data_IF_545331350752
#
_entry.id   IF_545331350752
#
_cell.length_a   1.000
_cell.length_b   1.000
_cell.length_c   1.000
_cell.angle_alpha   90.00
_cell.angle_beta   90.00
_cell.angle_gamma   90.00
#
_symmetry.space_group_name_H-M   'P 1'
#
loop_
_entity.id
_entity.type
_entity.pdbx_description
1 polymer ?
#
# COMPACT_ATOMS: atom_id res chain seq x y z
N UNK A 1 -16.39 23.31 18.15
CA UNK A 1 -15.76 21.56 16.81
C UNK A 1 -15.85 20.79 18.33
N UNK A 2 -16.42 20.19 18.45
CA UNK A 2 -16.29 19.00 19.63
C UNK A 2 -14.59 17.94 18.94
N UNK A 3 -13.96 18.14 19.68
CA UNK A 3 -12.49 17.13 19.91
C UNK A 3 -12.79 16.18 18.67
N UNK A 4 -11.80 15.52 17.90
CA UNK A 4 -12.01 14.35 17.34
C UNK A 4 -11.99 13.26 17.93
N UNK A 5 -12.43 11.81 17.66
CA UNK A 5 -12.46 11.08 18.87
C UNK A 5 -11.81 10.02 18.23
N UNK A 6 -10.91 9.12 18.57
CA UNK A 6 -10.43 8.11 18.04
C UNK A 6 -11.42 7.20 17.24
N UNK A 7 -10.88 6.44 16.45
CA UNK A 7 -11.63 5.10 16.14
C UNK A 7 -11.83 4.17 16.93
N UNK A 8 -10.32 3.53 17.72
CA UNK A 8 -10.67 2.39 19.06
C UNK A 8 -9.63 2.85 20.08
N UNK A 9 -10.62 3.05 21.27
CA UNK A 9 -9.94 3.92 22.29
C UNK A 9 -9.10 2.79 23.04
N UNK A 10 -9.27 1.17 22.56
CA UNK A 10 -8.49 0.48 23.30
C UNK A 10 -7.34 0.04 22.90
N UNK A 11 -6.41 0.92 21.56
CA UNK A 11 -5.27 0.58 21.31
C UNK A 11 -4.48 1.40 22.11
N UNK A 12 -3.39 0.62 22.73
CA UNK A 12 -2.78 1.08 23.46
C UNK A 12 -1.19 1.87 22.83
N UNK A 13 -1.02 3.18 22.34
CA UNK A 13 0.04 4.22 21.57
C UNK A 13 1.11 4.65 22.51
N UNK A 14 1.02 3.90 23.75
CA UNK A 14 2.34 4.59 24.93
C UNK A 14 3.48 3.82 24.61
N UNK A 15 3.02 2.57 24.14
CA UNK A 15 5.10 2.54 23.69
C UNK A 15 5.48 3.26 22.36
N UNK A 16 4.69 3.40 21.54
CA UNK A 16 5.37 4.17 20.60
C UNK A 16 5.17 5.41 21.23
N UNK A 17 4.74 6.24 21.32
CA UNK A 17 5.21 7.14 21.92
C UNK A 17 6.03 8.09 23.21
N UNK A 18 6.19 6.63 23.73
CA UNK A 18 8.05 6.50 24.97
C UNK A 18 8.94 6.73 23.89
N UNK A 19 8.75 6.19 22.30
CA UNK A 19 10.08 5.12 21.98
C UNK A 19 10.19 6.64 20.73
N UNK A 20 9.23 7.56 20.30
CA UNK A 20 9.44 9.07 19.82
C UNK A 20 9.90 9.73 20.27
N UNK A 21 9.07 9.97 21.57
CA UNK A 21 9.98 11.09 22.67
C UNK A 21 11.42 11.03 23.28
N UNK A 22 12.25 9.46 23.34
CA UNK A 22 12.96 9.53 23.77
C UNK A 22 13.86 9.83 22.53
N UNK A 23 13.88 9.13 21.22
CA UNK A 23 14.18 8.97 19.91
C UNK A 23 15.30 10.15 19.56
N UNK A 24 16.40 10.33 19.37
CA UNK A 24 17.18 11.53 18.83
C UNK A 24 17.52 11.58 17.50
N UNK A 25 16.82 9.99 16.69
CA UNK A 25 16.94 10.06 15.47
C UNK A 25 15.78 9.31 14.73
N UNK A 26 14.78 9.36 14.05
CA UNK A 26 13.27 8.70 13.79
C UNK A 26 13.84 8.53 12.02
N UNK A 27 14.01 7.38 11.29
CA UNK A 27 13.44 6.94 9.90
C UNK A 27 11.72 6.49 10.21
N UNK A 28 11.36 6.94 9.25
CA UNK A 28 9.67 6.93 8.38
C UNK A 28 10.21 5.65 7.28
N UNK A 29 9.35 4.54 7.21
CA UNK A 29 9.61 3.86 6.49
C UNK A 29 8.02 2.92 6.09
N UNK A 30 8.12 2.68 4.65
CA UNK A 30 6.98 1.89 3.98
C UNK A 30 7.01 0.57 3.00
N UNK A 31 6.31 -0.16 2.30
CA UNK A 31 6.49 -1.11 1.96
C UNK A 31 7.14 -0.78 0.39
N UNK A 32 7.95 -1.52 -0.08
CA UNK A 32 8.34 -1.51 -1.57
C UNK A 32 7.03 -1.75 -2.46
N UNK A 33 7.14 -1.00 -3.39
CA UNK A 33 6.06 -0.34 -3.94
C UNK A 33 4.88 0.28 -3.86
N UNK A 34 5.11 1.21 -3.10
CA UNK A 34 4.33 1.76 -1.72
C UNK A 34 3.12 2.34 -2.49
N UNK A 35 1.67 2.11 -1.68
CA UNK A 35 0.48 2.52 -2.32
C UNK A 35 0.04 4.27 -1.49
N UNK A 36 -1.06 4.13 -1.51
CA UNK A 36 -1.48 5.65 -0.99
C UNK A 36 -1.82 5.44 0.63
N UNK A 37 -1.91 4.59 1.41
CA UNK A 37 -2.11 4.62 2.52
C UNK A 37 -1.05 4.35 3.09
N UNK A 38 0.36 3.58 2.33
CA UNK A 38 1.53 3.65 3.19
C UNK A 38 2.41 5.04 2.87
N UNK A 39 1.96 5.78 1.97
CA UNK A 39 3.13 6.95 1.40
C UNK A 39 2.10 8.25 2.32
N UNK A 40 0.53 8.27 2.55
CA UNK A 40 -0.34 9.00 3.17
C UNK A 40 -0.14 8.81 4.82
N UNK A 41 -0.09 7.95 4.99
CA UNK A 41 0.53 7.53 6.54
C UNK A 41 1.92 8.35 7.01
N UNK A 42 2.92 7.69 6.14
CA UNK A 42 4.27 8.26 6.32
C UNK A 42 4.11 9.77 6.00
N UNK A 43 3.79 10.38 5.19
CA UNK A 43 3.71 12.51 5.08
C UNK A 43 2.58 12.58 6.23
N UNK A 44 1.45 12.63 6.78
CA UNK A 44 0.80 12.58 7.97
C UNK A 44 1.85 12.40 9.40
N UNK A 45 2.18 11.36 9.38
CA UNK A 45 3.05 11.16 10.51
C UNK A 45 4.46 11.61 10.83
N UNK A 46 5.06 12.03 9.37
CA UNK A 46 6.28 12.85 9.23
C UNK A 46 6.10 14.42 9.27
N UNK A 47 5.02 15.06 8.95
CA UNK A 47 4.39 16.70 9.52
C UNK A 47 4.10 16.57 10.42
N UNK A 48 3.81 15.50 11.49
CA UNK A 48 3.45 15.50 13.11
C UNK A 48 5.06 15.65 13.89
N UNK A 49 5.57 15.00 13.55
CA UNK A 49 7.00 14.92 13.78
C UNK A 49 8.17 15.70 14.07
N UNK A 50 8.08 16.48 12.58
CA UNK A 50 9.03 17.90 12.25
C UNK A 50 8.79 18.88 13.08
N UNK A 51 7.61 19.48 13.60
CA UNK A 51 7.30 20.56 14.13
C UNK A 51 8.31 20.69 15.37
N UNK A 52 8.85 19.86 15.90
CA UNK A 52 10.26 21.13 16.87
C UNK A 52 11.44 21.45 15.89
N UNK A 53 12.05 21.55 14.74
CA UNK A 53 12.61 21.46 13.73
C UNK A 53 14.45 21.08 13.75
N UNK A 54 14.43 20.18 14.40
CA UNK A 54 15.39 19.33 15.12
C UNK A 54 16.07 18.46 14.27
N UNK A 55 15.73 18.24 12.52
CA UNK A 55 16.00 17.68 11.90
C UNK A 55 16.60 15.68 12.38
N UNK A 56 15.73 15.73 13.00
CA UNK A 56 15.91 13.83 13.94
C UNK A 56 15.08 13.05 12.94
N UNK A 57 13.94 13.56 11.95
CA UNK A 57 13.35 12.66 11.22
C UNK A 57 13.62 12.70 9.61
N UNK A 58 13.49 11.42 9.15
CA UNK A 58 13.60 11.56 8.07
C UNK A 58 12.68 10.38 7.19
N UNK A 59 12.36 10.09 5.91
CA UNK A 59 11.29 9.29 5.54
C UNK A 59 12.51 8.75 4.17
N UNK A 60 12.38 7.12 4.29
CA UNK A 60 13.59 7.01 3.34
C UNK A 60 12.46 5.45 2.73
N UNK A 61 12.13 5.21 1.28
CA UNK A 61 11.58 3.86 0.77
C UNK A 61 12.49 3.65 -0.19
N UNK A 62 12.58 2.36 -0.57
CA UNK A 62 13.03 1.44 -1.09
C UNK A 62 12.58 1.90 -2.29
N UNK A 63 11.35 2.43 -3.29
CA UNK A 63 11.10 2.72 -4.66
C UNK A 63 10.14 4.15 -4.66
N UNK A 64 11.11 5.02 -3.67
CA UNK A 64 10.10 6.22 -2.95
C UNK A 64 9.08 6.73 -3.42
N UNK A 65 8.63 7.48 -4.25
CA UNK A 65 6.97 8.22 -3.84
C UNK A 65 6.51 7.97 -4.51
N UNK A 66 5.32 7.01 -5.37
CA UNK A 66 4.64 6.79 -6.48
C UNK A 66 4.14 8.43 -7.22
N UNK A 67 4.31 8.59 -8.58
CA UNK A 67 4.00 9.91 -9.12
C UNK A 67 2.83 10.23 -8.49
N UNK A 68 1.42 9.69 -8.36
CA UNK A 68 0.59 9.85 -8.56
C UNK A 68 0.44 10.12 -6.80
N UNK A 69 0.82 10.20 -6.00
CA UNK A 69 1.27 10.83 -4.81
C UNK A 69 2.30 11.50 -5.04
N UNK A 70 2.81 12.09 -5.41
CA UNK A 70 4.01 13.14 -5.57
C UNK A 70 3.16 14.67 -5.20
N UNK A 71 1.94 14.85 -4.74
CA UNK A 71 1.22 15.99 -4.80
C UNK A 71 1.28 16.37 -3.16
N UNK A 72 1.38 15.54 -2.33
CA UNK A 72 1.51 15.24 -0.83
C UNK A 72 2.72 16.10 -0.64
N UNK A 73 2.20 17.19 0.59
CA UNK A 73 3.54 17.58 1.21
C UNK A 73 4.37 16.78 2.02
N UNK A 74 5.78 16.86 1.71
CA UNK A 74 7.01 16.24 1.90
C UNK A 74 7.21 15.47 1.63
N UNK A 75 6.35 15.07 -0.04
CA UNK A 75 7.03 13.71 -0.79
C UNK A 75 7.96 13.76 -1.29
N UNK A 76 8.35 14.90 -1.82
CA UNK A 76 10.06 15.14 -2.31
C UNK A 76 11.26 15.06 -1.00
N UNK A 77 10.86 14.97 0.02
CA UNK A 77 12.03 14.70 1.07
C UNK A 77 12.08 13.58 0.88
N UNK A 78 11.14 12.34 0.83
CA UNK A 78 11.75 10.83 1.01
C UNK A 78 12.87 10.42 -0.01
N UNK A 79 13.74 10.01 0.76
CA UNK A 79 15.18 9.51 0.58
C UNK A 79 14.59 7.87 -0.46
N UNK A 80 14.99 7.52 -1.43
CA UNK A 80 14.67 6.86 -2.47
C UNK A 80 15.93 5.84 -3.02
N UNK A 81 15.87 4.80 -2.42
CA UNK A 81 16.73 3.30 -3.17
C UNK A 81 17.57 2.83 -1.80
N UNK A 82 18.92 2.09 -1.90
CA UNK A 82 19.04 1.35 -0.56
C UNK A 82 19.76 2.65 0.21
N UNK A 83 19.85 2.18 1.01
CA UNK A 83 20.10 2.94 2.46
C UNK A 83 22.25 3.18 2.33
N UNK A 84 22.52 4.19 2.33
CA UNK A 84 23.81 4.74 2.34
C UNK A 84 24.47 3.83 2.98
N UNK A 85 25.47 3.20 3.08
CA UNK A 85 26.24 1.68 4.43
C UNK A 85 27.47 2.82 4.94
N UNK A 86 27.43 4.28 5.07
CA UNK A 86 28.07 4.23 5.57
C UNK A 86 27.51 5.50 6.80
N UNK A 87 25.73 5.69 6.70
CA UNK A 87 24.87 6.31 6.94
C UNK A 87 25.09 6.06 8.81
N UNK A 88 24.83 7.12 9.43
CA UNK A 88 24.50 6.23 11.28
C UNK A 88 23.20 5.75 11.63
N UNK A 89 23.02 4.86 11.72
CA UNK A 89 21.86 4.33 12.28
C UNK A 89 20.93 4.67 13.23
N UNK A 90 19.64 4.76 12.41
CA UNK A 90 19.15 5.68 13.79
C UNK A 90 18.27 5.11 15.37
N UNK A 91 18.07 5.72 15.99
CA UNK A 91 17.57 5.54 17.03
C UNK A 91 16.08 4.44 17.10
N UNK A 92 15.22 4.85 16.14
CA UNK A 92 13.97 4.32 15.81
C UNK A 92 13.68 4.02 14.07
N UNK A 93 13.57 3.44 13.88
CA UNK A 93 12.62 2.86 12.71
C UNK A 93 11.26 2.65 12.92
N UNK A 94 10.31 3.45 12.62
CA UNK A 94 8.94 3.15 12.42
C UNK A 94 8.24 2.65 10.52
N UNK A 95 8.12 1.19 10.79
CA UNK A 95 7.86 0.65 9.53
C UNK A 95 6.02 0.81 9.48
N UNK A 96 5.35 1.48 8.44
CA UNK A 96 4.15 1.90 8.06
C UNK A 96 3.48 0.73 7.33
N UNK A 97 2.37 0.41 6.98
CA UNK A 97 1.54 -0.41 6.18
C UNK A 97 2.46 -1.44 5.80
N UNK A 98 3.03 -2.21 6.30
CA UNK A 98 3.88 -3.40 5.91
C UNK A 98 3.61 -4.56 6.84
N UNK A 99 2.98 -5.93 6.17
CA UNK A 99 2.85 -7.11 6.75
C UNK A 99 4.10 -7.88 7.15
N UNK A 100 4.93 -7.74 6.71
CA UNK A 100 6.12 -8.64 7.24
C UNK A 100 7.90 -7.51 6.52
N UNK A 101 8.85 -7.70 7.21
CA UNK A 101 10.17 -7.09 7.11
C UNK A 101 10.56 -7.19 6.13
N UNK A 102 10.43 -8.40 5.09
CA UNK A 102 10.93 -8.39 3.90
C UNK A 102 10.51 -7.57 2.60
N UNK A 103 9.65 -7.35 3.01
CA UNK A 103 8.45 -6.11 1.67
C UNK A 103 8.99 -4.92 2.17
N UNK A 104 9.92 -4.36 3.00
CA UNK A 104 10.11 -3.00 3.07
C UNK A 104 11.90 -2.85 2.37
N UNK A 105 12.23 -3.75 2.05
CA UNK A 105 13.13 -3.91 0.75
C UNK A 105 14.34 -3.78 1.15
N UNK A 106 15.18 -3.32 1.94
CA UNK A 106 15.84 -2.97 3.11
C UNK A 106 16.92 -4.22 3.22
N UNK A 107 18.17 -4.20 3.52
CA UNK A 107 18.69 -5.47 4.60
C UNK A 107 18.72 -5.29 5.49
N UNK A 108 18.84 -6.54 5.86
CA UNK A 108 18.20 -7.16 7.53
C UNK A 108 19.40 -6.59 8.74
N UNK A 109 20.57 -6.45 7.99
CA UNK A 109 21.59 -5.72 8.59
C UNK A 109 21.14 -4.03 9.10
N UNK A 110 20.62 -3.30 8.76
CA UNK A 110 19.71 -2.17 8.78
C UNK A 110 18.67 -2.10 9.89
N UNK A 111 17.98 -2.90 10.31
CA UNK A 111 17.61 -3.18 11.31
C UNK A 111 18.15 -4.01 12.75
N UNK A 112 19.41 -3.95 12.40
CA UNK A 112 20.13 -4.54 13.75
C UNK A 112 20.41 -3.10 14.24
N UNK A 113 19.98 -3.17 15.57
CA UNK A 113 20.40 -1.83 16.24
C UNK A 113 18.88 -0.75 16.73
N UNK A 114 18.77 -0.42 15.85
CA UNK A 114 17.30 0.33 16.23
C UNK A 114 16.45 -0.10 16.91
N UNK A 115 15.46 0.41 17.58
CA UNK A 115 14.28 0.07 17.89
C UNK A 115 13.15 0.36 16.62
N UNK A 116 12.28 -1.03 16.11
CA UNK A 116 11.77 -1.11 15.36
C UNK A 116 10.27 -1.36 15.78
N UNK A 117 9.39 -0.17 15.03
CA UNK A 117 8.00 -0.10 15.35
C UNK A 117 7.52 -0.47 14.36
N UNK A 118 6.56 -1.50 14.29
CA UNK A 118 5.53 -1.54 13.31
C UNK A 118 3.76 -0.92 13.38
N UNK A 119 3.47 -0.31 12.54
CA UNK A 119 2.08 0.06 12.66
C UNK A 119 1.63 -0.29 11.26
N UNK A 120 0.93 -0.95 11.52
CA UNK A 120 -0.48 -1.77 9.80
C UNK A 120 -1.18 -2.60 10.46
N UNK A 121 -2.13 -2.16 9.64
CA UNK A 121 -3.23 -2.84 9.61
C UNK A 121 -3.85 -4.22 8.82
N UNK A 122 -2.73 -5.01 8.20
CA UNK A 122 -3.02 -5.83 8.14
C UNK A 122 -2.92 -7.03 9.04
N UNK A 123 -4.38 -8.25 8.85
CA UNK A 123 -4.44 -9.32 9.06
C UNK A 123 -3.06 -10.23 9.41
N UNK A 124 -2.66 -10.32 8.24
CA UNK A 124 -1.39 -11.42 8.02
C UNK A 124 -0.78 -11.23 8.38
N UNK A 125 -0.16 -9.64 9.07
CA UNK A 125 0.79 -9.22 9.61
C UNK A 125 1.99 -10.01 10.68
N UNK A 126 3.40 -10.75 10.50
CA UNK A 126 4.01 -10.98 11.36
C UNK A 126 4.68 -10.56 12.35
N UNK A 127 4.38 -9.64 12.69
CA UNK A 127 4.99 -8.97 14.10
C UNK A 127 6.10 -9.29 14.19
N UNK A 128 6.72 -8.09 13.08
CA UNK A 128 7.87 -8.25 12.85
C UNK A 128 9.19 -7.19 13.65
N UNK A 129 7.78 -6.01 14.64
CA UNK A 129 8.79 -4.81 14.99
C UNK A 129 9.24 -5.33 16.73
N UNK A 130 9.97 -4.58 17.21
CA UNK A 130 10.53 -4.83 19.06
C UNK A 130 8.79 -4.20 19.51
N UNK A 131 7.81 -3.25 18.83
CA UNK A 131 6.59 -2.64 19.18
C UNK A 131 5.86 -2.90 18.54
N UNK A 132 4.83 -3.34 18.09
CA UNK A 132 4.19 -4.14 17.07
C UNK A 132 2.54 -3.34 17.42
N UNK A 133 1.63 -2.21 16.63
CA UNK A 133 0.58 -1.87 16.74
C UNK A 133 0.39 -2.28 15.47
N UNK A 134 -0.73 -3.77 15.52
CA UNK A 134 -1.44 -4.20 14.77
C UNK A 134 -2.58 -4.60 14.69
N UNK A 135 -3.36 -4.05 14.23
CA UNK A 135 -5.01 -4.22 14.52
C UNK A 135 -6.16 -4.02 12.77
N UNK A 136 -6.34 -4.79 12.19
CA UNK A 136 -6.60 -5.63 11.62
C UNK A 136 -8.22 -4.82 10.96
N UNK A 137 -8.89 -4.13 12.71
CA UNK A 137 -10.16 -3.45 12.72
C UNK A 137 -10.28 -2.06 11.62
N UNK A 138 -9.26 -1.64 12.30
CA UNK A 138 -8.98 -0.37 10.89
C UNK A 138 -9.25 -0.12 9.82
N UNK A 139 -9.64 0.41 9.07
CA UNK A 139 -9.91 0.49 7.12
C UNK A 139 -8.51 0.83 6.30
N UNK A 140 -7.25 1.57 7.16
CA UNK A 140 -5.91 1.38 6.52
C UNK A 140 -5.27 1.89 7.99
N UNK A 141 -3.71 1.63 7.36
CA UNK A 141 -2.98 2.52 8.05
C UNK A 141 -2.84 3.90 9.03
N UNK A 142 -3.13 4.93 7.72
CA UNK A 142 -3.86 6.52 8.31
C UNK A 142 -4.77 6.71 8.91
N UNK A 143 -5.26 5.50 9.23
CA UNK A 143 -6.49 5.68 10.03
C UNK A 143 -6.03 5.23 11.33
N UNK A 144 -5.00 4.28 11.78
CA UNK A 144 -4.05 4.34 12.51
C UNK A 144 -3.45 5.41 13.03
N UNK A 145 -3.09 6.22 12.26
CA UNK A 145 -2.22 7.52 12.34
C UNK A 145 -3.22 8.42 12.81
N UNK A 146 -3.96 8.22 12.59
CA UNK A 146 -4.53 9.52 12.96
C UNK A 146 -5.46 9.13 14.66
N UNK A 147 -5.73 8.19 14.86
CA UNK A 147 -5.49 7.92 16.31
C UNK A 147 -4.73 7.78 17.38
N UNK A 148 -3.22 7.83 16.78
CA UNK A 148 -2.05 8.04 17.06
C UNK A 148 -1.34 9.66 17.67
N UNK A 149 -1.84 10.39 15.96
CA UNK A 149 -2.03 11.92 16.37
C UNK A 149 -2.79 12.33 17.45
N UNK A 150 -4.75 11.70 17.81
CA UNK A 150 -5.06 11.99 18.90
C UNK A 150 -4.45 11.94 20.18
N UNK A 151 -4.14 10.58 20.56
CA UNK A 151 -3.21 9.98 21.65
C UNK A 151 -2.01 11.16 22.07
N UNK A 152 -1.54 11.50 21.28
CA UNK A 152 -0.15 12.18 21.35
C UNK A 152 -0.45 13.86 21.56
N UNK A 153 -1.82 14.34 21.72
CA UNK A 153 -2.51 15.60 21.60
C UNK A 153 -1.91 16.47 20.20
N UNK A 154 -1.78 15.69 19.44
CA UNK A 154 -1.45 16.67 17.77
C UNK A 154 -2.80 17.05 17.16
N UNK A 155 -2.98 18.06 17.05
CA UNK A 155 -3.47 18.88 15.64
C UNK A 155 -3.99 18.94 14.43
N UNK A 156 -4.76 18.04 13.73
CA UNK A 156 -4.64 18.26 12.60
C UNK A 156 -4.25 19.25 11.96
N UNK A 157 -3.94 19.49 10.83
CA UNK A 157 -3.49 20.51 9.78
C UNK A 157 -3.48 20.19 8.53
N UNK A 158 -3.57 20.82 7.49
CA UNK A 158 -4.05 20.36 6.16
C UNK A 158 -3.13 19.12 5.08
N UNK A 159 -1.68 19.02 6.04
CA UNK A 159 -0.30 18.41 5.22
C UNK A 159 -1.42 16.67 5.82
N UNK A 160 -1.66 16.89 7.23
CA UNK A 160 -1.92 15.60 7.78
C UNK A 160 -2.96 15.02 7.76
N UNK A 161 -3.87 15.72 7.23
CA UNK A 161 -5.16 15.38 6.89
C UNK A 161 -5.46 14.92 5.37
N UNK A 162 -4.72 15.56 5.09
CA UNK A 162 -4.66 15.49 3.32
C UNK A 162 -4.02 13.98 2.88
N UNK A 163 -2.78 13.59 3.63
CA UNK A 163 -2.28 11.99 4.00
C UNK A 163 -2.97 11.29 4.67
N UNK A 164 -3.75 11.34 5.64
CA UNK A 164 -4.45 10.15 6.11
C UNK A 164 -5.82 9.69 5.37
N UNK A 165 -6.17 11.34 4.31
CA UNK A 165 -7.40 11.20 3.47
C UNK A 165 -7.28 10.35 2.59
N UNK A 166 -5.92 10.50 1.78
CA UNK A 166 -5.68 9.98 0.74
C UNK A 166 -5.46 8.06 1.22
N UNK A 167 -4.56 7.70 2.13
CA UNK A 167 -4.81 6.79 3.03
C UNK A 167 -5.97 6.06 2.84
N UNK A 168 -6.97 6.87 3.60
CA UNK A 168 -7.83 6.18 4.38
C UNK A 168 -8.59 6.02 2.40
N UNK A 169 -8.90 6.75 1.84
CA UNK A 169 -9.74 6.95 0.09
C UNK A 169 -8.96 5.77 -0.24
N UNK A 170 -7.60 5.25 -0.48
CA UNK A 170 -7.05 4.55 -1.62
C UNK A 170 -7.33 3.15 -0.74
N UNK A 171 -7.64 2.60 0.23
CA UNK A 171 -7.75 1.98 1.17
C UNK A 171 -9.31 1.03 1.24
N UNK A 172 -9.71 2.00 1.24
CA UNK A 172 -11.35 2.06 1.02
C UNK A 172 -11.86 1.57 -0.31
N UNK A 173 -10.94 1.23 -1.19
CA UNK A 173 -11.70 2.33 -2.81
C UNK A 173 -12.41 2.71 -3.04
N UNK A 174 -12.02 3.89 -2.70
CA UNK A 174 -13.06 5.47 -2.68
C UNK A 174 -14.43 4.50 -1.51
N UNK A 175 -14.01 4.84 -0.21
CA UNK A 175 -15.50 4.40 0.82
C UNK A 175 -16.54 3.76 0.24
N UNK A 176 -16.07 2.50 -0.39
CA UNK A 176 -17.23 1.24 -1.21
C UNK A 176 -16.84 -0.13 -0.78
N UNK A 177 -15.81 0.24 0.60
CA UNK A 177 -15.19 -1.53 1.38
C UNK A 177 -16.00 -1.61 2.10
N UNK A 178 -15.92 -2.67 3.15
CA UNK A 178 -17.11 -3.18 4.17
C UNK A 178 -15.84 -2.57 5.31
N UNK A 179 -14.74 -2.29 4.81
CA UNK A 179 -13.88 -1.41 6.14
C UNK A 179 -14.91 -0.16 6.75
N UNK A 180 -15.40 0.62 5.46
CA UNK A 180 -16.23 1.94 5.70
C UNK A 180 -16.93 2.07 6.72
N UNK A 181 -16.42 2.10 7.88
CA UNK A 181 -17.83 2.06 8.98
C UNK A 181 -18.09 3.65 8.79
N UNK A 182 -19.37 3.75 10.12
CA UNK A 182 -19.48 5.30 9.86
C UNK A 182 -18.82 5.91 11.00
N UNK A 183 -17.94 5.18 11.37
CA UNK A 183 -16.56 6.09 12.07
C UNK A 183 -14.97 5.96 11.19
N UNK A 184 -15.33 5.75 10.51
CA UNK A 184 -14.38 6.22 9.14
C UNK A 184 -14.84 7.51 8.37
N UNK A 185 -16.24 7.25 8.01
CA UNK A 185 -17.30 8.93 7.68
C UNK A 185 -16.74 10.12 8.60
N UNK A 186 -17.08 9.47 9.37
CA UNK A 186 -16.71 10.48 10.67
C UNK A 186 -15.34 11.13 10.54
N UNK A 187 -14.02 10.45 10.72
CA UNK A 187 -13.25 10.68 10.55
C UNK A 187 -12.53 11.66 9.46
N UNK A 188 -13.33 11.09 8.04
CA UNK A 188 -13.42 11.25 7.10
C UNK A 188 -13.94 12.87 6.98
N UNK A 189 -14.53 13.16 7.28
CA UNK A 189 -15.33 14.45 7.95
C UNK A 189 -14.52 15.73 8.97
N UNK A 190 -14.05 14.91 9.87
CA UNK A 190 -12.86 15.83 10.58
C UNK A 190 -11.82 16.05 9.62
N UNK A 191 -11.04 15.21 9.30
CA UNK A 191 -9.86 15.57 8.32
C UNK A 191 -10.23 16.55 6.98
N UNK A 192 -11.52 16.67 6.44
CA UNK A 192 -11.81 17.45 5.43
C UNK A 192 -12.41 18.89 6.23
N UNK A 193 -12.69 19.03 7.24
CA UNK A 193 -13.05 20.15 8.37
C UNK A 193 -11.18 20.96 8.78
N UNK A 194 -10.54 20.12 8.77
CA UNK A 194 -9.31 19.86 8.83
C UNK A 194 -8.21 20.77 7.48
N UNK A 195 -8.55 20.91 6.36
CA UNK A 195 -8.40 20.94 5.42
C UNK A 195 -8.15 20.13 4.29
N UNK A 196 -8.04 18.90 4.31
CA UNK A 196 -8.23 17.84 3.50
C UNK A 196 -9.25 18.09 2.20
N UNK A 197 -8.29 18.38 0.45
CA UNK A 197 -9.37 18.92 -0.34
C UNK A 197 -9.57 17.69 -0.91
N UNK A 198 -11.42 16.68 -0.84
CA UNK A 198 -11.47 15.69 -1.55
C UNK A 198 -11.25 15.94 -2.74
N UNK A 199 -11.83 16.84 -3.69
CA UNK A 199 -12.01 16.84 -4.95
C UNK A 199 -10.59 16.61 -5.59
N UNK A 200 -9.81 18.05 -5.28
CA UNK A 200 -8.31 17.86 -5.68
C UNK A 200 -7.43 16.73 -5.47
N UNK A 201 -7.78 15.80 -4.74
CA UNK A 201 -7.29 14.83 -4.06
C UNK A 201 -7.78 13.42 -5.30
N UNK A 202 -8.80 13.85 -5.20
CA UNK A 202 -9.35 12.41 -5.97
C UNK A 202 -9.07 12.81 -7.47
N UNK A 203 -8.77 13.59 -7.72
CA UNK A 203 -8.39 14.11 -9.69
C UNK A 203 -6.94 13.76 -9.48
N UNK A 204 -5.67 13.62 -8.77
CA UNK A 204 -4.48 13.40 -8.60
C UNK A 204 -4.61 11.88 -8.53
N UNK A 205 -5.20 11.27 -7.72
CA UNK A 205 -5.28 9.51 -7.28
C UNK A 205 -5.67 9.16 -8.66
N UNK A 206 -7.33 9.53 -9.17
CA UNK A 206 -8.26 8.71 -10.25
C UNK A 206 -7.40 9.16 -11.55
N UNK A 207 -7.55 10.86 -11.80
CA UNK A 207 -7.84 11.92 -13.24
C UNK A 207 -6.62 11.84 -13.50
N UNK A 208 -5.58 11.66 -12.80
CA UNK A 208 -4.39 11.93 -13.38
C UNK A 208 -3.13 11.08 -14.27
N UNK A 209 -3.91 10.33 -14.79
CA UNK A 209 -3.26 9.32 -15.87
C UNK A 209 -2.28 10.11 -17.35
N UNK A 210 -1.46 9.27 -17.56
CA UNK A 210 -0.44 9.79 -18.32
C UNK A 210 -1.24 9.27 -20.11
N UNK A 211 -0.96 9.83 -20.90
CA UNK A 211 -1.30 9.46 -22.56
C UNK A 211 -1.14 7.56 -22.41
N UNK A 212 0.75 7.66 -22.67
CA UNK A 212 0.57 6.29 -22.09
C UNK A 212 0.21 5.50 -21.03
N UNK A 213 -0.15 5.52 -20.22
CA UNK A 213 -0.95 5.16 -19.09
C UNK A 213 -2.26 4.73 -19.65
N UNK A 214 -3.37 5.25 -20.79
CA UNK A 214 -4.05 5.05 -21.47
C UNK A 214 -3.92 3.94 -22.49
N UNK A 215 -2.70 4.22 -23.02
CA UNK A 215 -2.47 3.46 -24.32
C UNK A 215 -2.32 2.35 -23.49
N UNK A 216 -1.12 1.82 -22.32
CA UNK A 216 -0.95 0.81 -21.78
C UNK A 216 -2.53 0.00 -21.49
N UNK A 217 -3.67 0.75 -20.44
CA UNK A 217 -4.80 -0.17 -20.29
C UNK A 217 -5.43 -0.38 -21.31
N UNK A 218 -5.29 0.25 -22.78
CA UNK A 218 -6.35 -0.24 -23.82
C UNK A 218 -5.66 -1.35 -24.01
N UNK A 219 -4.32 -1.92 -24.20
CA UNK A 219 -3.41 -2.76 -25.02
C UNK A 219 -3.61 -4.00 -23.82
N UNK A 220 -3.70 -3.71 -22.24
CA UNK A 220 -3.67 -4.71 -21.25
C UNK A 220 -4.86 -5.15 -21.19
N UNK A 221 -6.04 -4.05 -21.73
CA UNK A 221 -7.71 -4.56 -22.25
C UNK A 221 -7.63 -5.85 -23.11
N UNK A 222 -7.32 -5.45 -24.26
CA UNK A 222 -7.50 -6.43 -25.17
C UNK A 222 -6.34 -7.85 -24.98
N UNK A 223 -5.65 -7.96 -24.06
CA UNK A 223 -5.44 -9.06 -23.68
C UNK A 223 -6.57 -10.06 -23.05
N UNK A 224 -7.51 -9.67 -23.08
CA UNK A 224 -8.27 -10.09 -21.85
C UNK A 224 -8.85 -11.46 -22.55
N UNK A 225 -8.79 -12.06 -21.30
CA UNK A 225 -9.01 -13.67 -21.45
C UNK A 225 -10.14 -14.28 -20.30
N UNK A 226 -10.81 -14.86 -20.70
CA UNK A 226 -12.28 -15.35 -19.17
C UNK A 226 -11.76 -16.98 -19.59
N UNK A 227 -11.74 -17.50 -17.81
CA UNK A 227 -11.21 -18.47 -17.63
C UNK A 227 -12.33 -19.17 -16.72
N UNK A 228 -12.22 -20.58 -16.48
CA UNK A 228 -12.78 -21.39 -15.74
C UNK A 228 -14.56 -21.07 -15.44
N UNK A 229 -15.03 -21.39 -16.87
CA UNK A 229 -16.42 -20.90 -16.82
C UNK A 229 -16.96 -19.69 -16.74
N UNK A 230 -16.22 -18.38 -16.75
CA UNK A 230 -16.10 -17.16 -16.94
C UNK A 230 -16.51 -16.49 -14.85
N UNK A 231 -15.24 -17.67 -14.26
CA UNK A 231 -15.83 -16.83 -12.99
C UNK A 231 -14.14 -16.74 -12.88
N UNK A 232 -13.33 -16.52 -13.84
CA UNK A 232 -11.94 -15.91 -13.77
C UNK A 232 -11.86 -15.03 -15.09
N UNK A 233 -11.21 -13.47 -14.95
CA UNK A 233 -10.57 -13.13 -15.77
C UNK A 233 -9.49 -12.77 -15.46
N UNK A 234 -8.58 -12.77 -17.06
CA UNK A 234 -6.84 -12.61 -16.92
C UNK A 234 -6.53 -11.33 -18.23
N UNK A 235 -5.56 -10.55 -17.54
CA UNK A 235 -4.98 -9.33 -18.63
C UNK A 235 -3.66 -9.73 -18.43
N UNK A 236 -2.82 -9.52 -19.25
CA UNK A 236 -1.17 -9.37 -19.38
C UNK A 236 -0.75 -8.01 -19.94
N UNK A 237 0.53 -8.19 -19.36
CA UNK A 237 1.51 -6.38 -20.05
C UNK A 237 3.14 -7.22 -19.91
N UNK A 238 3.19 -7.57 -21.33
CA UNK A 238 4.50 -8.51 -21.56
C UNK A 238 5.58 -6.77 -22.13
N UNK A 239 6.99 -7.11 -22.29
CA UNK A 239 7.77 -6.18 -22.68
C UNK A 239 7.71 -5.25 -23.72
N UNK A 240 6.88 -6.07 -24.43
CA UNK A 240 6.46 -5.47 -25.96
C UNK A 240 5.68 -4.67 -25.86
N UNK A 241 4.32 -5.13 -24.94
CA UNK A 241 3.31 -3.83 -24.53
C UNK A 241 3.98 -2.58 -23.89
N UNK A 242 4.86 -2.78 -23.06
CA UNK A 242 5.39 -1.53 -22.77
C UNK A 242 6.36 -0.65 -23.38
N UNK A 243 6.66 -1.44 -24.39
CA UNK A 243 8.03 -0.52 -25.46
C UNK A 243 6.98 -0.18 -26.42
N UNK A 244 5.80 -0.77 -26.89
CA UNK A 244 4.67 0.22 -27.72
C UNK A 244 3.76 0.94 -27.43
N UNK A 245 3.41 1.08 -26.00
CA UNK A 245 3.02 2.17 -25.68
C UNK A 245 3.49 3.13 -24.61
N UNK A 246 4.69 3.10 -24.45
CA UNK A 246 6.00 4.07 -24.23
C UNK A 246 5.84 4.32 -22.42
N UNK A 247 4.76 3.14 -21.65
CA UNK A 247 4.32 3.20 -20.66
C UNK A 247 5.29 2.46 -19.28
N UNK A 248 5.20 2.99 -18.24
CA UNK A 248 6.12 2.40 -17.19
C UNK A 248 4.98 1.54 -16.06
N UNK A 249 5.60 0.97 -15.28
CA UNK A 249 5.29 0.01 -14.19
C UNK A 249 3.82 0.85 -13.64
N UNK A 250 4.20 1.80 -13.17
CA UNK A 250 3.16 2.75 -12.61
C UNK A 250 1.91 3.10 -13.10
N UNK A 251 2.04 2.98 -14.59
CA UNK A 251 1.19 2.85 -15.56
C UNK A 251 0.04 2.05 -15.81
N UNK A 252 0.65 0.97 -14.75
CA UNK A 252 0.07 -0.43 -14.43
C UNK A 252 -1.10 -0.77 -13.76
N UNK A 253 -0.95 0.35 -12.75
CA UNK A 253 -1.61 0.74 -11.16
C UNK A 253 -3.13 0.62 -11.05
N UNK A 254 -3.99 -0.87 -11.04
CA UNK A 254 -5.30 -0.41 -10.78
C UNK A 254 -5.89 -0.92 -12.34
N UNK A 255 -4.87 -1.64 -13.71
CA UNK A 255 -5.51 -2.35 -14.75
C UNK A 255 -5.88 -3.69 -14.29
N UNK A 256 -5.99 -4.00 -13.06
CA UNK A 256 -6.35 -5.30 -12.56
C UNK A 256 -8.27 -5.26 -12.21
N UNK A 257 -8.14 -3.98 -12.02
CA UNK A 257 -9.90 -3.70 -11.48
C UNK A 257 -10.86 -4.08 -12.52
N UNK A 258 -10.53 -3.60 -13.30
CA UNK A 258 -11.02 -4.06 -14.67
C UNK A 258 -11.57 -4.88 -14.76
N UNK A 259 -10.63 -6.00 -15.28
CA UNK A 259 -10.87 -7.37 -15.22
C UNK A 259 -12.19 -7.94 -14.20
N UNK A 260 -11.28 -7.18 -13.17
CA UNK A 260 -12.35 -7.54 -11.90
C UNK A 260 -13.79 -7.17 -11.79
N UNK A 261 -13.80 -6.41 -12.26
CA UNK A 261 -15.33 -5.53 -12.54
C UNK A 261 -16.21 -6.15 -13.26
N UNK A 262 -16.03 -7.22 -14.21
CA UNK A 262 -16.97 -7.98 -14.92
C UNK A 262 -18.08 -9.02 -14.20
N UNK A 263 -19.49 -8.72 -14.47
CA UNK A 263 -19.76 -9.72 -14.18
C UNK A 263 -19.40 -11.53 -14.05
N UNK A 264 -20.26 -12.40 -13.00
CA UNK A 264 -19.85 -13.24 -12.44
C UNK A 264 -18.23 -13.49 -12.37
N UNK A 265 -17.05 -12.50 -12.30
CA UNK A 265 -15.67 -12.65 -12.16
C UNK A 265 -15.91 -13.10 -10.60
N UNK A 266 -15.18 -14.12 -10.07
CA UNK A 266 -14.85 -13.89 -8.76
C UNK A 266 -13.36 -14.02 -8.31
N UNK A 267 -12.62 -14.28 -9.24
CA UNK A 267 -10.63 -13.68 -9.43
C UNK A 267 -10.28 -13.15 -10.57
N UNK A 268 -9.97 -12.22 -10.24
CA UNK A 268 -9.21 -11.34 -11.43
C UNK A 268 -7.52 -11.71 -11.18
N UNK A 269 -6.87 -11.97 -12.31
CA UNK A 269 -5.71 -12.13 -12.33
C UNK A 269 -4.44 -10.62 -13.48
N UNK A 270 -3.94 -10.84 -12.95
CA UNK A 270 -3.10 -9.85 -13.93
C UNK A 270 -1.55 -10.30 -13.61
N UNK A 271 -1.27 -10.33 -14.87
CA UNK A 271 0.55 -11.00 -15.36
C UNK A 271 1.02 -10.03 -15.87
N UNK A 272 2.24 -9.42 -15.42
CA UNK A 272 3.00 -8.26 -15.80
C UNK A 272 4.47 -8.81 -16.14
N UNK A 273 5.31 -8.59 -16.85
CA UNK A 273 6.80 -8.34 -16.80
C UNK A 273 7.35 -7.72 -16.27
N UNK A 274 8.63 -8.61 -15.70
CA UNK A 274 9.91 -7.45 -14.76
C UNK A 274 10.74 -6.62 -15.28
N UNK A 275 10.70 -5.23 -14.98
CA UNK A 275 11.21 -4.26 -15.79
C UNK A 275 12.60 -5.15 -16.09
N UNK A 276 13.51 -5.44 -14.79
CA UNK A 276 14.90 -5.67 -14.57
C UNK A 276 15.32 -7.15 -15.32
N UNK A 277 14.52 -7.86 -14.87
CA UNK A 277 14.75 -9.19 -14.69
C UNK A 277 13.94 -9.97 -16.10
N UNK A 278 14.50 -10.51 -17.02
CA UNK A 278 14.01 -10.75 -18.00
C UNK A 278 13.26 -12.78 -17.38
N UNK A 279 12.18 -13.13 -18.08
CA UNK A 279 11.68 -14.18 -17.56
C UNK A 279 11.10 -14.25 -16.23
N UNK A 280 10.94 -12.84 -15.48
CA UNK A 280 10.51 -12.69 -14.00
C UNK A 280 9.22 -12.26 -14.14
N UNK A 281 7.77 -12.48 -14.18
CA UNK A 281 6.79 -11.86 -13.36
C UNK A 281 5.89 -11.62 -12.36
N UNK A 282 5.48 -10.78 -12.14
CA UNK A 282 4.52 -9.95 -11.46
C UNK A 282 2.97 -10.33 -11.27
N UNK A 283 2.69 -11.24 -10.43
CA UNK A 283 1.13 -12.20 -10.81
C UNK A 283 0.74 -11.39 -9.31
N UNK A 284 -0.73 -10.34 -9.54
CA UNK A 284 -1.32 -9.86 -8.98
C UNK A 284 -2.82 -10.41 -8.81
N UNK A 285 -3.48 -11.05 -7.56
CA UNK A 285 -4.54 -11.19 -7.69
C UNK A 285 -5.47 -10.76 -7.13
N UNK A 286 -6.75 -10.24 -7.78
CA UNK A 286 -7.96 -9.70 -6.85
C UNK A 286 -8.89 -10.51 -7.03
N UNK A 287 -9.56 -11.16 -5.62
CA UNK A 287 -10.91 -11.59 -5.04
C UNK A 287 -12.32 -10.78 -4.68
N UNK A 288 -13.09 -10.98 -5.56
CA UNK A 288 -14.66 -10.54 -5.38
C UNK A 288 -15.78 -10.68 -4.28
N UNK A 289 -15.68 -11.96 -3.93
CA UNK A 289 -16.39 -12.99 -3.10
C UNK A 289 -15.77 -13.50 -1.78
N UNK A 290 -15.97 -14.73 -2.40
CA UNK A 290 -15.21 -15.92 -0.79
C UNK A 290 -14.26 -16.70 -1.58
N UNK A 291 -13.60 -16.24 -2.41
CA UNK A 291 -11.86 -16.78 -2.94
C UNK A 291 -10.87 -15.88 -1.79
N UNK A 292 -10.57 -16.81 -1.43
CA UNK A 292 -9.10 -15.97 -0.70
C UNK A 292 -7.47 -16.00 -1.30
N UNK A 293 -7.84 -15.12 -1.98
CA UNK A 293 -6.16 -14.72 -2.94
C UNK A 293 -5.30 -14.58 -2.37
N UNK A 294 -4.86 -14.55 -0.98
CA UNK A 294 -3.65 -14.06 0.00
C UNK A 294 -3.70 -16.04 0.27
N UNK A 295 -4.58 -16.83 0.15
CA UNK A 295 -4.11 -18.20 0.62
C UNK A 295 -3.76 -18.21 -0.95
N UNK A 296 -4.09 -18.47 -2.09
CA UNK A 296 -3.88 -19.14 -3.04
C UNK A 296 -2.41 -18.41 -3.91
N UNK A 297 -2.01 -16.60 -3.73
CA UNK A 297 -1.02 -16.30 -3.55
C UNK A 297 0.59 -16.77 -2.82
N UNK A 298 0.07 -17.29 -1.48
CA UNK A 298 0.55 -18.09 -0.59
C UNK A 298 1.11 -19.49 -1.18
N UNK A 299 0.39 -20.04 -1.85
CA UNK A 299 0.62 -21.25 -2.52
C UNK A 299 1.38 -21.13 -3.66
N UNK A 300 2.28 -19.90 -4.64
CA UNK A 300 2.94 -19.72 -5.48
C UNK A 300 3.97 -18.73 -4.84
N UNK A 301 4.34 -19.07 -3.36
CA UNK A 301 5.72 -18.20 -3.01
C UNK A 301 5.08 -16.79 -2.43
N UNK A 302 4.03 -16.16 -2.58
CA UNK A 302 3.77 -14.77 -2.31
C UNK A 302 3.19 -14.28 -0.94
N UNK A 303 1.95 -13.45 -1.28
CA UNK A 303 1.07 -13.22 0.21
C UNK A 303 0.14 -11.79 -0.41
N UNK A 304 -0.45 -11.73 0.75
CA UNK A 304 -1.69 -10.49 0.96
C UNK A 304 -3.12 -10.79 1.48
N UNK A 305 -3.63 -9.98 1.05
CA UNK A 305 -5.21 -9.90 1.60
C UNK A 305 -5.87 -10.64 0.94
N UNK A 306 -6.98 -10.93 1.99
CA UNK A 306 -8.27 -12.11 1.35
C UNK A 306 -8.61 -11.48 -0.01
N UNK A 307 -8.76 -10.50 -0.42
CA UNK A 307 -9.06 -10.08 -1.43
C UNK A 307 -8.23 -9.08 -2.66
N UNK A 308 -7.35 -9.16 -1.83
CA UNK A 308 -5.67 -7.97 -2.82
C UNK A 308 -4.21 -8.80 -2.53
N UNK A 309 -3.74 -9.89 -3.53
CA UNK A 309 -2.58 -10.61 -3.42
C UNK A 309 -2.21 -10.65 -4.25
N UNK A 310 -0.38 -11.23 -4.38
CA UNK A 310 0.26 -11.64 -5.18
C UNK A 310 1.44 -12.14 -5.16
N UNK A 311 2.31 -12.40 -6.16
CA UNK A 311 3.47 -13.01 -6.12
C UNK A 311 4.43 -12.88 -7.21
N UNK A 312 5.61 -13.44 -7.46
CA UNK A 312 6.47 -13.27 -8.24
C UNK A 312 7.17 -15.05 -8.98
N UNK A 313 7.19 -15.22 -10.33
CA UNK A 313 7.11 -16.30 -11.01
C UNK A 313 8.36 -15.64 -11.83
N UNK A 314 9.38 -16.96 -11.94
CA UNK A 314 10.17 -17.19 -13.03
C UNK A 314 9.69 -18.12 -13.95
N UNK A 315 9.82 -18.50 -15.11
CA UNK A 315 9.56 -18.63 -16.35
C UNK A 315 9.26 -18.05 -17.53
N UNK A 316 8.86 -19.28 -18.96
CA UNK A 316 8.20 -18.28 -20.16
C UNK A 316 6.75 -17.95 -19.28
N UNK A 317 6.08 -16.72 -20.27
CA UNK A 317 4.45 -16.49 -19.57
C UNK A 317 3.70 -17.54 -20.01
N UNK A 318 3.77 -18.46 -20.84
CA UNK A 318 3.18 -19.48 -20.75
C UNK A 318 3.34 -21.13 -19.70
N UNK A 319 4.29 -21.20 -19.27
CA UNK A 319 4.35 -21.87 -18.15
C UNK A 319 4.36 -21.09 -16.37
N UNK A 320 4.37 -19.82 -16.60
CA UNK A 320 3.71 -18.94 -15.19
C UNK A 320 2.21 -19.20 -15.87
N UNK A 321 1.36 -18.81 -16.82
CA UNK A 321 0.07 -18.82 -16.58
C UNK A 321 -0.56 -20.58 -16.69
N UNK A 322 0.76 -21.23 -16.99
CA UNK A 322 -0.01 -23.05 -16.72
C UNK A 322 0.01 -23.16 -15.27
N UNK A 323 0.87 -22.25 -14.43
CA UNK A 323 1.42 -22.50 -12.73
C UNK A 323 0.04 -21.83 -11.98
N UNK A 324 -0.45 -20.78 -12.48
CA UNK A 324 -1.54 -19.61 -11.70
C UNK A 324 -2.89 -20.44 -12.13
N UNK A 325 -2.84 -20.89 -13.63
CA UNK A 325 -4.24 -21.23 -13.73
C UNK A 325 -4.68 -22.97 -13.03
N UNK A 326 -3.67 -23.51 -12.45
CA UNK A 326 -3.70 -24.53 -11.56
C UNK A 326 -4.09 -24.31 -10.43
N UNK A 327 -3.41 -23.08 -9.87
CA UNK A 327 -3.40 -22.74 -8.30
C UNK A 327 -5.09 -21.87 -8.45
N UNK A 328 -5.59 -21.71 -9.69
CA UNK A 328 -6.64 -20.25 -10.04
C UNK A 328 -7.50 -21.76 -9.08
N UNK A 329 -8.09 -22.55 -10.11
CA UNK A 329 -8.84 -23.44 -10.71
C UNK A 329 -8.86 -24.34 -9.39
N UNK A 330 -8.33 -24.24 -8.74
CA UNK A 330 -8.52 -24.98 -7.01
C UNK A 330 -9.04 -24.33 -6.45
N UNK A 331 -8.42 -23.28 -6.94
CA UNK A 331 -9.16 -22.24 -5.17
C UNK A 331 -10.63 -21.95 -6.13
N UNK A 332 -10.88 -21.85 -6.88
CA UNK A 332 -12.53 -21.72 -7.17
C UNK A 332 -12.89 -22.83 -7.34
N UNK A 333 -12.75 -24.32 -7.22
CA UNK A 333 -13.33 -25.35 -7.28
C UNK A 333 -13.84 -26.03 -5.54
N UNK A 334 -12.83 -24.93 -4.52
CA UNK A 334 -13.24 -24.80 -2.92
C UNK A 334 -14.83 -24.58 -2.78
N UNK A 335 -15.34 -23.73 -3.39
CA UNK A 335 -16.85 -23.61 -3.45
C UNK A 335 -17.35 -23.75 -4.69
#
# INVERSE_FOLDING_TARGET
MSAPMTLFADVNWQPVIDAVRQARSIVLITHCNPDGDGIGSQMALYDALIVAGDGRISMHNRDGVPRIYSFLEHSEQVQMGDWPSDAAKPDVIIALDCGARGRLGMPDEWFDGPTLINIDHHASNRLFGDINIVDARYCATGAMIFDLLIAMNMPLNKARASGIYVATLTDTASFRLASTTPAVYRMAADLVEAGAEPWPISVQVYESRSLSGLHIMTACLDTLEMRDDGRSAWVYVTDDIYRKTGADVEDTEGLIDYARSIDGVEVAVFIRSDEVVAERWKVSFRGKTCVNVGALAGELGGGGHVHAAGCQLTGTLDEVRARVQVAVSRSLSSF
#
